data_IF_842653454868
#
_entry.id   IF_842653454868
#
_cell.length_a   1.000
_cell.length_b   1.000
_cell.length_c   1.000
_cell.angle_alpha   90.00
_cell.angle_beta   90.00
_cell.angle_gamma   90.00
#
_symmetry.space_group_name_H-M   'P 1'
#
loop_
_entity.id
_entity.type
_entity.pdbx_description
1 polymer ?
#
# COMPACT_ATOMS: atom_id res chain seq x y z
N UNK A 1 -19.55 -40.81 -76.49
CA UNK A 1 -19.72 -40.86 -75.31
C UNK A 1 -19.23 -40.33 -74.73
N UNK A 2 -19.21 -39.00 -74.26
CA UNK A 2 -19.83 -38.24 -73.05
C UNK A 2 -19.04 -38.96 -71.85
N UNK A 3 -18.28 -37.99 -71.10
CA UNK A 3 -18.74 -37.58 -69.94
C UNK A 3 -17.85 -36.44 -69.17
N UNK A 4 -18.26 -35.86 -68.37
CA UNK A 4 -17.61 -34.24 -67.99
C UNK A 4 -17.84 -35.04 -66.30
N UNK A 5 -16.80 -34.63 -65.73
CA UNK A 5 -16.68 -34.56 -64.31
C UNK A 5 -15.62 -33.41 -64.01
N UNK A 6 -16.46 -32.15 -63.59
CA UNK A 6 -15.94 -30.91 -62.54
C UNK A 6 -15.25 -31.19 -61.24
N UNK A 7 -13.99 -31.15 -61.25
CA UNK A 7 -13.11 -31.03 -60.23
C UNK A 7 -12.62 -29.61 -59.79
N UNK A 8 -13.88 -29.83 -58.95
CA UNK A 8 -13.64 -28.20 -58.07
C UNK A 8 -12.95 -29.24 -56.88
N UNK A 9 -11.71 -28.98 -56.38
CA UNK A 9 -11.23 -29.73 -55.23
C UNK A 9 -11.51 -28.43 -54.23
N UNK A 10 -12.28 -29.22 -53.61
CA UNK A 10 -13.00 -28.87 -52.05
C UNK A 10 -11.40 -28.12 -51.55
N UNK A 11 -11.95 -26.81 -51.07
CA UNK A 11 -10.98 -26.30 -49.93
C UNK A 11 -11.04 -27.34 -48.49
N UNK A 12 -10.56 -28.01 -47.99
CA UNK A 12 -10.14 -28.61 -46.53
C UNK A 12 -11.53 -28.20 -45.52
N UNK A 13 -12.46 -28.50 -45.82
CA UNK A 13 -13.62 -28.18 -44.67
C UNK A 13 -13.03 -28.84 -43.18
N UNK A 14 -12.94 -29.83 -43.17
CA UNK A 14 -12.07 -30.58 -41.83
C UNK A 14 -10.68 -29.98 -41.06
N UNK A 15 -9.70 -29.50 -42.03
CA UNK A 15 -9.10 -28.59 -41.30
C UNK A 15 -9.34 -26.90 -40.39
N UNK A 16 -10.44 -26.08 -41.52
CA UNK A 16 -10.73 -25.47 -40.89
C UNK A 16 -11.71 -25.32 -39.83
N UNK A 17 -12.49 -26.18 -39.75
CA UNK A 17 -13.37 -26.34 -38.71
C UNK A 17 -12.33 -27.08 -37.45
N UNK A 18 -11.94 -28.08 -37.38
CA UNK A 18 -10.39 -28.13 -36.13
C UNK A 18 -9.86 -26.90 -35.66
N UNK A 19 -9.83 -25.53 -36.63
CA UNK A 19 -8.41 -24.67 -36.17
C UNK A 19 -9.44 -23.61 -35.17
N UNK A 20 -10.76 -23.66 -36.19
CA UNK A 20 -11.42 -22.84 -35.46
C UNK A 20 -12.54 -23.33 -33.82
N UNK A 21 -12.61 -24.37 -33.73
CA UNK A 21 -12.55 -25.34 -32.46
C UNK A 21 -11.45 -25.37 -31.41
N UNK A 22 -10.25 -25.31 -31.91
CA UNK A 22 -9.59 -24.79 -30.92
C UNK A 22 -8.96 -23.37 -30.67
N UNK A 23 -9.35 -22.56 -31.92
CA UNK A 23 -9.58 -20.92 -31.11
C UNK A 23 -10.67 -20.59 -30.16
N UNK A 24 -11.29 -21.32 -30.38
CA UNK A 24 -13.02 -21.26 -29.51
C UNK A 24 -12.73 -21.88 -27.84
N UNK A 25 -12.16 -22.91 -28.19
CA UNK A 25 -11.33 -23.75 -26.80
C UNK A 25 -10.06 -23.03 -25.60
N UNK A 26 -9.92 -22.21 -26.63
CA UNK A 26 -8.36 -21.19 -25.87
C UNK A 26 -9.11 -19.82 -25.65
N UNK A 27 -10.29 -19.35 -26.24
CA UNK A 27 -11.08 -18.22 -25.71
C UNK A 27 -11.88 -18.67 -24.41
N UNK A 28 -12.80 -19.59 -24.65
CA UNK A 28 -13.26 -20.37 -23.26
C UNK A 28 -12.40 -20.39 -21.85
N UNK A 29 -11.28 -20.94 -22.59
CA UNK A 29 -10.33 -21.20 -21.02
C UNK A 29 -9.82 -19.30 -20.28
N UNK A 30 -9.35 -18.58 -21.89
CA UNK A 30 -8.98 -17.32 -21.67
C UNK A 30 -9.90 -16.68 -20.36
N UNK A 31 -11.63 -16.61 -21.22
CA UNK A 31 -12.78 -16.05 -20.10
C UNK A 31 -12.94 -16.87 -18.97
N UNK A 32 -12.56 -18.31 -18.63
CA UNK A 32 -12.54 -18.94 -17.62
C UNK A 32 -11.99 -18.34 -16.51
N UNK A 33 -10.38 -17.71 -17.42
CA UNK A 33 -9.71 -17.29 -16.33
C UNK A 33 -9.74 -15.90 -16.11
N UNK A 34 -10.29 -15.01 -16.84
CA UNK A 34 -10.18 -13.78 -16.47
C UNK A 34 -11.60 -13.69 -15.49
N UNK A 35 -12.45 -14.34 -15.78
CA UNK A 35 -13.74 -14.52 -14.37
C UNK A 35 -13.14 -15.11 -13.12
N UNK A 36 -12.42 -15.83 -12.90
CA UNK A 36 -11.82 -16.37 -12.13
C UNK A 36 -10.71 -15.15 -11.65
N UNK A 37 -10.23 -14.46 -12.26
CA UNK A 37 -9.13 -13.46 -11.88
C UNK A 37 -9.76 -12.13 -11.03
N UNK A 38 -11.13 -11.86 -11.73
CA UNK A 38 -12.26 -10.96 -11.64
C UNK A 38 -12.56 -11.58 -9.88
N UNK A 39 -12.98 -12.33 -9.53
CA UNK A 39 -13.62 -12.48 -8.54
C UNK A 39 -12.52 -12.62 -7.49
N UNK A 40 -10.72 -13.80 -7.43
CA UNK A 40 -10.25 -13.49 -6.80
C UNK A 40 -9.91 -11.80 -6.48
N UNK A 41 -9.81 -10.80 -7.68
CA UNK A 41 -9.74 -9.38 -7.57
C UNK A 41 -10.46 -8.55 -6.26
N UNK A 42 -11.77 -9.05 -6.45
CA UNK A 42 -12.76 -8.81 -5.46
C UNK A 42 -12.89 -9.16 -4.06
N UNK A 43 -12.43 -10.67 -3.82
CA UNK A 43 -11.88 -10.95 -2.73
C UNK A 43 -11.04 -10.08 -2.01
N UNK A 44 -9.76 -9.99 -2.78
CA UNK A 44 -8.72 -9.26 -2.45
C UNK A 44 -9.02 -8.28 -1.80
N UNK A 45 -10.01 -7.27 -2.60
CA UNK A 45 -10.45 -5.69 -2.30
C UNK A 45 -11.20 -5.99 -0.82
N UNK A 46 -12.13 -6.60 -0.76
CA UNK A 46 -13.10 -6.44 0.13
C UNK A 46 -11.79 -7.30 1.72
N UNK A 47 -11.13 -7.65 1.31
CA UNK A 47 -10.37 -8.37 2.52
C UNK A 47 -9.46 -6.89 2.95
N UNK A 48 -9.16 -6.47 1.68
CA UNK A 48 -8.50 -4.65 2.11
C UNK A 48 -9.07 -3.78 2.93
N UNK A 49 -10.70 -3.95 2.33
CA UNK A 49 -11.23 -2.85 3.51
C UNK A 49 -11.60 -3.28 4.54
N UNK A 50 -11.78 -4.90 5.05
CA UNK A 50 -11.60 -5.54 6.71
C UNK A 50 -10.47 -5.34 7.51
N UNK A 51 -9.59 -5.33 6.60
CA UNK A 51 -8.57 -4.51 7.12
C UNK A 51 -8.26 -3.03 7.48
N UNK A 52 -8.37 -2.32 6.69
CA UNK A 52 -8.58 -1.47 6.74
C UNK A 52 -9.61 -0.75 8.11
N UNK A 53 -11.09 -1.02 7.73
CA UNK A 53 -11.92 -1.13 9.30
C UNK A 53 -11.37 -1.34 10.33
N UNK A 54 -10.53 -2.61 10.24
CA UNK A 54 -9.84 -2.96 11.72
C UNK A 54 -9.29 -1.84 12.32
N UNK A 55 -8.65 -1.91 11.06
CA UNK A 55 -6.90 -0.43 11.81
C UNK A 55 -7.58 1.04 12.05
N UNK A 56 -9.10 1.48 11.40
CA UNK A 56 -9.85 2.53 11.79
C UNK A 56 -10.15 2.25 13.22
N UNK A 57 -10.50 1.00 13.59
CA UNK A 57 -11.32 0.65 14.96
C UNK A 57 -10.36 0.81 16.31
N UNK A 58 -9.17 0.65 15.51
CA UNK A 58 -7.93 0.16 16.37
C UNK A 58 -7.32 1.82 16.38
N UNK A 59 -7.19 2.34 15.42
CA UNK A 59 -7.44 3.84 15.83
C UNK A 59 -7.76 4.63 16.90
N UNK A 60 -9.07 4.46 16.79
CA UNK A 60 -10.36 5.19 17.26
C UNK A 60 -10.36 5.12 19.01
N UNK A 61 -10.22 3.24 19.45
CA UNK A 61 -9.62 3.09 20.47
C UNK A 61 -8.36 3.51 21.29
N UNK A 62 -6.69 3.92 20.32
CA UNK A 62 -6.00 4.51 21.23
C UNK A 62 -6.63 6.09 20.83
N UNK A 63 -6.97 6.82 20.58
CA UNK A 63 -7.40 8.05 20.58
C UNK A 63 -8.17 8.39 21.48
N UNK A 64 -9.13 6.98 21.53
CA UNK A 64 -9.81 7.63 23.02
C UNK A 64 -9.56 7.09 24.72
N UNK A 65 -8.40 5.81 24.80
CA UNK A 65 -7.61 6.19 25.79
C UNK A 65 -6.77 7.04 25.80
N UNK A 66 -6.11 7.95 25.01
CA UNK A 66 -5.24 9.34 24.53
C UNK A 66 -5.62 10.66 25.51
N UNK A 67 -6.78 10.65 24.49
CA UNK A 67 -7.84 11.47 25.28
C UNK A 67 -8.44 10.98 27.13
N UNK A 68 -8.23 9.70 27.57
CA UNK A 68 -8.48 9.50 28.94
C UNK A 68 -7.21 10.00 29.59
N UNK A 69 -6.22 9.47 29.22
CA UNK A 69 -4.73 10.04 29.51
C UNK A 69 -4.46 11.65 30.09
N UNK A 70 -5.33 12.52 28.93
CA UNK A 70 -5.23 13.48 29.05
C UNK A 70 -6.22 14.37 30.03
N UNK A 71 -6.94 13.63 29.98
CA UNK A 71 -8.08 14.16 31.20
C UNK A 71 -7.35 14.00 32.87
N UNK A 72 -7.01 13.00 32.72
CA UNK A 72 -5.71 12.49 34.24
C UNK A 72 -4.86 13.48 34.63
N UNK A 73 -4.09 13.85 33.00
CA UNK A 73 -3.09 14.85 34.00
C UNK A 73 -3.54 16.38 34.14
N UNK A 74 -4.92 16.57 33.12
CA UNK A 74 -5.62 17.75 33.57
C UNK A 74 -5.64 17.76 34.97
N UNK A 75 -6.46 16.98 35.67
CA UNK A 75 -7.25 16.57 36.78
C UNK A 75 -6.58 16.75 37.74
N UNK A 76 -5.11 15.82 37.52
CA UNK A 76 -3.33 16.23 38.40
C UNK A 76 -3.01 17.35 38.36
N UNK A 77 -2.75 17.74 37.44
CA UNK A 77 -2.50 19.36 37.53
C UNK A 77 -3.56 20.65 38.01
N UNK A 78 -4.39 19.95 38.29
CA UNK A 78 -5.87 21.10 38.75
C UNK A 78 -5.69 20.47 40.20
N UNK A 79 -5.63 19.77 40.69
CA UNK A 79 -5.28 18.79 42.26
C UNK A 79 -3.73 19.27 42.62
N UNK A 80 -2.78 19.32 41.99
CA UNK A 80 -1.44 19.79 42.66
C UNK A 80 -2.09 21.32 42.45
N UNK A 81 -2.54 22.27 41.94
CA UNK A 81 -2.13 23.63 41.81
C UNK A 81 -3.43 24.36 43.24
N UNK A 82 -4.54 23.62 43.17
CA UNK A 82 -4.92 23.45 44.32
C UNK A 82 -4.37 23.00 45.91
N UNK A 83 -3.68 22.11 45.63
CA UNK A 83 -2.82 21.73 47.17
C UNK A 83 -1.42 22.78 47.19
N UNK A 84 -1.04 23.58 46.55
CA UNK A 84 0.12 24.65 46.55
C UNK A 84 -0.56 25.74 47.00
N UNK A 85 -2.18 26.40 46.44
CA UNK A 85 -3.01 27.08 46.84
C UNK A 85 -3.06 26.71 48.59
N UNK A 86 -3.72 25.74 48.93
CA UNK A 86 -4.00 25.55 50.28
C UNK A 86 -2.37 25.99 51.06
N UNK A 87 -1.64 25.39 50.62
CA UNK A 87 -0.32 25.34 51.67
C UNK A 87 0.04 26.60 51.63
N UNK A 88 0.28 27.54 50.60
CA UNK A 88 0.19 28.87 50.61
C UNK A 88 -1.12 29.63 51.35
N UNK A 89 -2.10 29.26 51.54
CA UNK A 89 -2.53 30.06 52.84
C UNK A 89 -2.47 29.45 54.43
N UNK A 90 -2.35 28.37 54.25
CA UNK A 90 -1.51 28.20 55.76
C UNK A 90 -0.38 28.54 56.29
N UNK A 91 0.49 28.65 55.14
CA UNK A 91 1.98 29.60 55.82
C UNK A 91 1.46 31.07 56.20
N UNK A 92 0.49 31.89 55.52
CA UNK A 92 0.15 33.19 55.19
C UNK A 92 -1.01 33.28 56.75
N UNK A 93 -1.59 32.19 56.70
CA UNK A 93 -2.47 32.45 58.16
C UNK A 93 -1.39 31.83 59.22
N UNK A 94 -0.19 30.96 59.29
CA UNK A 94 0.53 30.96 60.44
C UNK A 94 1.55 31.97 60.89
N UNK A 95 1.49 33.07 59.62
CA UNK A 95 2.43 34.10 59.77
C UNK A 95 1.69 35.26 59.99
N UNK A 96 0.10 35.41 60.13
CA UNK A 96 -0.70 36.39 60.53
C UNK A 96 -0.73 35.90 62.04
N UNK A 97 -0.93 34.78 62.32
CA UNK A 97 -0.90 34.29 63.98
C UNK A 97 0.22 34.70 64.66
N UNK A 98 1.74 34.24 64.00
CA UNK A 98 2.58 34.83 64.65
C UNK A 98 2.67 36.22 64.64
N UNK A 99 2.20 37.10 63.95
CA UNK A 99 2.50 38.70 64.25
C UNK A 99 1.41 39.13 65.39
N UNK A 100 0.16 38.65 65.26
CA UNK A 100 -0.77 38.70 66.12
C UNK A 100 -0.94 38.70 67.51
N UNK A 101 0.00 37.44 68.00
CA UNK A 101 1.21 37.06 68.65
C UNK A 101 1.68 38.07 69.55
N UNK A 102 2.55 38.59 68.92
CA UNK A 102 3.86 39.31 68.69
C UNK A 102 3.05 40.79 69.52
N UNK A 103 1.87 41.45 68.65
CA UNK A 103 1.28 42.25 68.89
C UNK A 103 0.94 42.15 70.38
N UNK A 104 0.01 41.08 70.56
CA UNK A 104 -0.49 40.58 71.88
C UNK A 104 0.74 40.88 73.25
N UNK A 105 1.89 40.54 73.12
CA UNK A 105 2.83 40.22 73.88
C UNK A 105 3.18 41.90 73.65
N UNK A 106 3.47 42.52 73.06
CA UNK A 106 4.29 44.30 73.54
C UNK A 106 3.15 44.81 73.71
N UNK A 107 1.97 44.77 74.00
CA UNK A 107 1.00 45.38 74.04
C UNK A 107 1.22 44.84 75.89
N UNK A 108 1.01 43.63 76.31
CA UNK A 108 0.95 42.88 77.74
C UNK A 108 2.16 43.33 78.28
N UNK A 109 3.19 43.93 77.46
CA UNK A 109 4.49 43.99 78.23
C UNK A 109 4.77 45.80 78.53
N UNK A 110 4.10 46.62 77.47
CA UNK A 110 3.32 47.92 78.14
C UNK A 110 2.59 47.84 79.35
N UNK A 111 1.45 47.44 78.93
CA UNK A 111 0.74 47.40 80.51
C UNK A 111 1.37 46.88 81.87
N UNK A 112 2.50 45.84 81.53
CA UNK A 112 3.30 45.49 83.13
C UNK A 112 3.89 46.55 83.43
N UNK A 113 5.05 47.11 82.48
CA UNK A 113 5.39 48.95 82.53
C UNK A 113 4.71 49.28 83.67
N UNK A 114 3.64 50.18 82.96
CA UNK A 114 2.69 50.54 83.46
C UNK A 114 2.05 50.26 85.17
N UNK A 115 1.66 48.87 85.60
CA UNK A 115 1.23 48.64 86.33
C UNK A 115 2.67 48.69 87.45
N UNK A 116 3.76 48.54 87.14
CA UNK A 116 4.89 48.63 87.94
C UNK A 116 5.21 49.94 88.33
N UNK A 117 5.39 50.65 88.03
CA UNK A 117 5.08 52.73 88.08
C UNK A 117 4.23 52.69 89.24
N UNK A 118 2.99 52.13 88.84
CA UNK A 118 1.60 52.38 90.05
C UNK A 118 2.29 51.63 91.31
N UNK A 119 2.47 50.70 91.32
CA UNK A 119 3.01 49.82 92.73
C UNK A 119 4.45 50.84 93.06
N UNK A 120 5.33 51.27 92.29
CA UNK A 120 6.24 51.89 92.63
C UNK A 120 5.61 53.27 93.51
N UNK A 121 4.64 54.09 93.02
CA UNK A 121 3.96 55.19 93.45
C UNK A 121 3.21 54.94 94.58
N UNK A 122 2.42 53.59 95.04
CA UNK A 122 1.65 53.41 95.84
C UNK A 122 2.64 53.18 97.15
N UNK A 123 3.78 51.98 96.73
CA UNK A 123 4.77 52.14 97.98
C UNK A 123 5.42 53.58 98.53
N UNK A 124 5.55 54.34 98.03
CA UNK A 124 6.22 56.16 97.80
C UNK A 124 5.04 56.72 99.06
N UNK A 125 3.65 56.53 98.41
CA UNK A 125 2.76 56.56 99.23
C UNK A 125 2.31 56.59 100.81
N UNK A 126 2.44 55.06 100.86
CA UNK A 126 2.69 53.89 102.00
C UNK A 126 3.72 54.52 103.09
N UNK A 127 5.03 54.74 102.29
CA UNK A 127 6.03 55.26 103.07
C UNK A 127 5.80 56.55 103.28
N UNK A 128 4.49 57.64 103.02
CA UNK A 128 4.57 59.05 103.57
C UNK A 128 3.73 59.15 104.34
N UNK A 129 2.91 57.80 104.47
CA UNK A 129 1.98 57.86 105.29
C UNK A 129 2.23 57.46 106.74
N UNK A 130 3.21 56.26 106.79
CA UNK A 130 3.92 55.92 107.81
C UNK A 130 4.87 57.35 108.66
N UNK A 131 5.22 58.08 107.82
CA UNK A 131 6.75 58.77 108.65
C UNK A 131 5.58 60.25 109.01
N UNK A 132 4.07 60.53 108.79
CA UNK A 132 3.02 61.44 109.69
C UNK A 132 2.74 60.53 110.88
N UNK A 133 2.92 59.53 111.53
CA UNK A 133 1.74 59.18 112.59
C UNK A 133 2.78 59.03 114.09
N UNK A 134 4.13 59.64 114.48
CA UNK A 134 4.69 59.72 115.55
C UNK A 134 5.51 60.98 115.95
N UNK A 135 4.54 61.83 116.66
CA UNK A 135 5.12 62.85 117.03
C UNK A 135 4.39 63.76 118.40
N UNK A 136 4.45 63.21 119.44
CA UNK A 136 3.57 64.22 120.61
C UNK A 136 4.06 64.15 121.75
N UNK A 137 4.77 65.00 122.72
CA UNK A 137 4.72 65.61 123.95
C UNK A 137 5.66 65.14 125.04
N UNK A 138 6.46 66.29 125.09
CA UNK A 138 7.25 67.22 125.92
C UNK A 138 7.08 66.85 127.60
N UNK A 139 8.31 67.44 128.14
CA UNK A 139 8.90 68.15 129.34
C UNK A 139 8.03 68.18 130.81
N UNK A 140 8.99 67.72 131.81
CA UNK A 140 9.57 68.64 133.23
C UNK A 140 8.91 68.05 134.50
N UNK A 141 10.12 67.97 135.20
CA UNK A 141 10.35 68.56 136.79
C UNK A 141 9.70 68.94 138.10
N UNK A 142 10.20 68.43 139.13
CA UNK A 142 10.22 67.65 140.61
C UNK A 142 9.78 67.55 141.60
N UNK A 143 9.21 67.21 142.81
CA UNK A 143 9.37 67.33 143.82
C UNK A 143 8.82 66.19 144.81
N UNK A 144 9.34 65.60 146.12
CA UNK A 144 9.02 64.63 147.26
C UNK A 144 10.35 63.53 146.87
N UNK A 145 10.71 63.55 147.92
CA UNK A 145 11.54 62.58 148.69
C UNK A 145 11.13 62.27 149.86
N UNK A 146 11.01 61.07 150.19
CA UNK A 146 11.19 60.42 151.29
C UNK A 146 10.59 58.71 151.59
N UNK A 147 9.24 58.48 151.28
CA UNK A 147 8.20 58.03 150.95
C UNK A 147 9.20 57.06 149.81
N UNK A 148 9.38 57.20 148.99
CA UNK A 148 10.14 56.21 147.27
C UNK A 148 11.18 55.40 147.35
N UNK A 149 11.63 55.29 148.54
CA UNK A 149 12.86 53.75 148.26
C UNK A 149 12.17 52.34 148.76
N UNK A 150 10.76 52.58 149.09
CA UNK A 150 9.58 51.06 148.87
C UNK A 150 8.88 50.88 147.70
N UNK A 151 8.47 51.89 147.19
CA UNK A 151 7.55 51.73 146.36
C UNK A 151 8.92 52.06 144.81
N UNK A 152 9.66 52.52 144.68
CA UNK A 152 10.39 52.39 143.48
C UNK A 152 11.27 50.78 143.35
N UNK A 153 11.51 50.28 144.26
CA UNK A 153 11.22 48.47 143.88
C UNK A 153 10.54 47.64 143.25
N UNK A 154 9.27 47.81 144.35
CA UNK A 154 7.93 47.32 143.38
C UNK A 154 7.86 47.80 142.26
N UNK A 155 7.88 49.21 141.91
CA UNK A 155 7.35 49.71 140.17
C UNK A 155 8.47 49.45 139.61
N UNK A 156 9.74 49.30 139.87
CA UNK A 156 10.92 48.96 138.98
C UNK A 156 11.06 47.24 138.63
N UNK A 157 10.29 46.24 139.78
CA UNK A 157 10.13 45.15 139.18
C UNK A 157 8.71 44.72 138.35
N UNK A 158 7.91 45.55 138.76
CA UNK A 158 6.34 45.82 137.68
C UNK A 158 6.95 46.40 136.57
N UNK A 159 7.71 47.01 136.22
CA UNK A 159 8.27 48.10 134.59
C UNK A 159 9.01 47.08 134.26
N UNK A 160 10.38 46.03 134.91
CA UNK A 160 10.65 45.23 134.81
C UNK A 160 9.99 44.03 133.98
N UNK A 161 9.20 43.70 134.17
CA UNK A 161 8.14 42.38 133.91
C UNK A 161 7.71 42.98 132.73
N UNK A 162 6.87 44.06 132.70
CA UNK A 162 6.07 44.73 131.43
C UNK A 162 6.82 44.82 130.65
N UNK A 163 8.45 45.44 130.69
CA UNK A 163 9.00 45.87 129.73
C UNK A 163 9.44 43.83 128.89
N UNK A 164 9.47 43.08 129.68
CA UNK A 164 9.63 41.64 129.37
C UNK A 164 8.63 41.14 128.76
N UNK A 165 7.26 41.29 129.21
CA UNK A 165 5.90 41.41 127.97
C UNK A 165 5.69 41.78 126.79
N UNK A 166 6.15 43.60 126.84
CA UNK A 166 5.99 44.14 126.10
C UNK A 166 6.70 43.41 124.93
N UNK A 167 7.91 43.05 125.16
CA UNK A 167 9.07 42.27 124.11
C UNK A 167 8.85 41.20 123.46
N UNK A 168 8.26 40.01 124.93
CA UNK A 168 7.74 38.85 124.67
C UNK A 168 6.43 38.98 123.20
N UNK A 169 5.51 39.83 123.34
CA UNK A 169 4.80 40.62 122.52
C UNK A 169 4.85 40.91 121.08
N UNK A 170 6.08 41.63 121.07
CA UNK A 170 6.87 42.04 120.01
C UNK A 170 7.34 40.71 118.74
N UNK A 171 8.12 40.10 120.32
CA UNK A 171 8.78 39.08 119.49
C UNK A 171 7.75 37.69 118.71
N UNK A 172 6.45 37.79 119.50
CA UNK A 172 5.59 37.39 119.34
C UNK A 172 4.58 37.61 118.15
N UNK A 173 4.62 39.09 117.73
CA UNK A 173 3.68 39.48 116.51
C UNK A 173 5.04 39.37 115.66
N UNK A 174 6.10 39.61 115.35
CA UNK A 174 7.59 39.37 114.37
C UNK A 174 7.58 37.87 114.08
N UNK A 175 7.03 36.94 115.06
CA UNK A 175 7.20 35.60 114.29
C UNK A 175 5.73 35.27 114.00
N UNK A 176 4.43 35.55 114.50
CA UNK A 176 2.93 35.66 113.79
C UNK A 176 3.32 36.21 112.03
N UNK A 177 4.04 37.05 111.82
CA UNK A 177 4.35 37.79 110.52
C UNK A 177 5.06 36.98 109.82
N UNK A 178 6.09 36.98 110.61
CA UNK A 178 7.17 35.56 109.67
C UNK A 178 6.34 34.16 109.20
N UNK A 179 5.49 33.45 110.29
CA UNK A 179 4.85 32.69 109.88
C UNK A 179 3.41 33.01 108.85
N UNK A 180 3.20 33.87 108.78
CA UNK A 180 2.35 34.33 107.43
C UNK A 180 2.69 34.20 106.60
N UNK A 181 4.08 34.73 106.72
CA UNK A 181 5.36 35.13 104.97
C UNK A 181 5.21 33.59 104.63
N UNK A 182 5.69 32.57 105.82
CA UNK A 182 6.58 31.77 105.38
C UNK A 182 4.97 30.91 104.85
N UNK A 183 3.84 30.85 105.59
CA UNK A 183 2.32 29.95 104.84
C UNK A 183 2.31 30.81 103.31
N UNK A 184 2.29 31.95 103.00
CA UNK A 184 2.39 32.38 101.36
C UNK A 184 3.10 32.05 100.76
N UNK A 185 4.85 32.09 101.20
CA UNK A 185 6.04 31.77 100.33
C UNK A 185 5.21 29.72 100.13
N UNK A 186 4.77 29.33 101.06
CA UNK A 186 4.11 27.42 100.61
C UNK A 186 3.22 27.58 99.42
N UNK A 187 2.04 28.09 99.62
CA UNK A 187 0.94 27.99 98.93
C UNK A 187 1.80 28.67 97.29
N UNK A 188 2.51 29.91 97.47
CA UNK A 188 3.00 29.70 96.53
C UNK A 188 3.69 28.76 95.70
N UNK A 189 4.67 28.35 96.43
CA UNK A 189 5.65 27.04 96.17
C UNK A 189 4.53 25.61 95.56
N UNK A 190 3.13 25.11 96.17
CA UNK A 190 2.36 24.39 96.07
C UNK A 190 1.50 24.78 94.94
N UNK A 191 1.12 26.05 94.21
CA UNK A 191 0.91 26.75 93.17
C UNK A 191 1.73 26.11 91.95
N UNK A 192 3.22 26.74 92.18
CA UNK A 192 3.70 26.34 91.09
C UNK A 192 4.44 25.03 90.69
N UNK A 193 4.34 24.03 91.86
CA UNK A 193 4.34 22.64 92.21
C UNK A 193 3.07 22.20 91.10
N UNK A 194 2.00 22.50 91.21
CA UNK A 194 0.89 21.75 90.45
C UNK A 194 1.01 22.24 89.12
N UNK A 195 1.48 23.79 88.62
CA UNK A 195 1.64 23.84 87.47
C UNK A 195 2.79 23.22 86.71
N UNK A 196 4.06 22.66 87.42
CA UNK A 196 4.88 21.87 87.02
C UNK A 196 4.67 20.64 86.55
N UNK A 197 3.47 20.07 87.41
CA UNK A 197 2.90 18.69 87.45
C UNK A 197 2.24 18.59 85.58
N UNK A 198 1.10 20.09 85.50
CA UNK A 198 0.29 20.22 84.20
C UNK A 198 1.34 19.96 83.23
N UNK A 199 2.16 21.08 83.27
CA UNK A 199 3.80 21.40 82.35
C UNK A 199 4.43 20.07 82.15
N UNK A 200 4.65 19.53 82.93
CA UNK A 200 5.29 18.16 82.82
C UNK A 200 4.62 16.96 81.92
N UNK A 201 3.21 16.59 82.33
CA UNK A 201 2.07 16.22 81.63
C UNK A 201 1.83 16.29 80.13
N UNK A 202 1.88 17.60 79.81
CA UNK A 202 1.90 18.44 78.84
C UNK A 202 2.88 17.73 77.84
N UNK A 203 3.96 18.21 78.15
CA UNK A 203 5.46 17.96 77.71
C UNK A 203 5.64 16.55 77.48
N UNK A 204 4.79 15.29 78.58
CA UNK A 204 5.13 14.15 78.39
C UNK A 204 3.87 13.52 76.82
N UNK A 205 2.72 14.24 77.17
CA UNK A 205 2.06 13.51 75.78
C UNK A 205 1.94 14.34 74.99
N UNK A 206 2.69 15.49 74.51
CA UNK A 206 3.34 16.62 73.30
C UNK A 206 4.61 15.46 72.56
N UNK A 207 5.76 14.51 73.53
CA UNK A 207 5.93 13.95 73.06
C UNK A 207 6.15 12.78 72.56
N UNK A 208 5.46 12.29 73.24
CA UNK A 208 4.60 10.81 72.77
C UNK A 208 3.62 10.87 71.60
N UNK A 209 3.25 12.24 71.17
CA UNK A 209 2.37 12.03 70.05
C UNK A 209 3.28 12.54 68.85
N UNK A 210 4.43 13.60 68.97
CA UNK A 210 5.34 13.56 68.38
C UNK A 210 6.50 12.24 67.81
N UNK A 211 6.81 11.22 68.79
CA UNK A 211 7.17 10.40 68.42
C UNK A 211 6.18 9.27 67.87
N UNK A 212 4.99 9.07 67.96
CA UNK A 212 3.96 8.57 66.98
C UNK A 212 3.84 8.94 65.64
N UNK A 213 3.58 10.33 65.68
CA UNK A 213 4.05 11.28 64.16
C UNK A 213 5.16 10.56 63.27
N UNK A 214 6.37 10.86 64.25
CA UNK A 214 8.02 10.51 63.31
C UNK A 214 7.66 9.24 62.62
N UNK A 215 7.06 7.81 63.63
CA UNK A 215 6.86 6.68 63.18
C UNK A 215 6.27 6.41 62.13
N UNK A 216 4.61 7.11 61.97
CA UNK A 216 4.05 7.35 60.75
C UNK A 216 4.61 7.52 59.45
N UNK A 217 5.50 8.67 59.64
CA UNK A 217 6.51 9.70 58.63
C UNK A 217 7.47 8.70 58.27
N UNK A 218 8.41 8.07 59.27
CA UNK A 218 9.12 7.04 58.60
C UNK A 218 8.83 6.29 57.84
N UNK A 219 7.52 5.32 57.83
CA UNK A 219 6.58 4.09 57.51
C UNK A 219 6.40 4.67 55.74
N UNK A 220 5.67 6.27 55.78
CA UNK A 220 5.92 6.70 54.88
C UNK A 220 6.76 6.98 53.95
N UNK A 221 7.76 7.51 54.41
CA UNK A 221 9.14 7.28 53.39
C UNK A 221 9.74 6.22 52.64
N UNK A 222 9.90 5.31 53.96
CA UNK A 222 10.19 3.97 53.51
C UNK A 222 9.50 3.43 52.53
N UNK A 223 7.82 3.66 52.44
CA UNK A 223 6.78 3.09 51.37
C UNK A 223 7.58 4.25 50.15
N UNK A 224 7.48 5.56 50.09
CA UNK A 224 7.73 6.05 48.96
C UNK A 224 9.02 5.45 48.56
N UNK A 225 9.99 5.37 48.85
CA UNK A 225 11.57 4.93 48.74
C UNK A 225 11.62 3.44 48.32
N UNK A 226 10.65 2.96 48.47
CA UNK A 226 10.42 1.59 47.53
C UNK A 226 9.23 1.66 46.68
N UNK A 227 8.56 2.75 46.34
CA UNK A 227 8.33 2.74 44.86
C UNK A 227 8.83 3.69 44.26
N UNK A 228 10.11 4.84 44.68
CA UNK A 228 10.99 5.18 43.81
C UNK A 228 11.73 4.43 43.42
N UNK A 229 12.26 2.94 44.12
CA UNK A 229 13.13 1.68 43.55
C UNK A 229 12.24 1.32 42.57
N UNK A 230 11.27 0.74 42.76
CA UNK A 230 10.22 0.10 41.36
C UNK A 230 9.93 1.05 40.63
N UNK A 231 9.93 2.24 40.39
CA UNK A 231 9.52 3.28 39.64
C UNK A 231 11.10 2.95 38.43
N UNK A 232 11.95 3.78 39.34
CA UNK A 232 13.50 3.04 38.55
C UNK A 232 13.72 2.06 37.51
N UNK A 233 12.99 0.88 38.34
CA UNK A 233 13.68 -0.68 37.69
C UNK A 233 12.62 -0.71 36.71
N UNK A 234 10.79 0.17 36.72
CA UNK A 234 10.54 -0.20 35.16
C UNK A 234 10.97 0.73 34.30
N UNK A 235 11.61 1.75 34.76
CA UNK A 235 11.82 3.13 33.68
C UNK A 235 13.24 2.19 33.17
N UNK A 236 14.31 1.54 33.81
CA UNK A 236 15.45 1.14 32.99
C UNK A 236 14.59 -0.31 31.99
N UNK A 237 13.78 -1.22 32.35
CA UNK A 237 12.97 -1.77 31.65
C UNK A 237 12.70 -1.32 30.83
N UNK A 238 11.70 -0.40 30.72
CA UNK A 238 10.95 0.61 29.55
C UNK A 238 12.34 0.80 28.36
N UNK A 239 13.58 1.55 28.71
CA UNK A 239 14.81 2.14 28.05
C UNK A 239 15.44 0.78 27.21
N UNK A 240 15.30 -0.59 28.07
CA UNK A 240 15.73 -1.10 27.19
C UNK A 240 14.64 -1.57 25.85
N UNK A 241 13.62 -2.10 26.08
CA UNK A 241 12.45 -2.17 24.84
C UNK A 241 12.29 -1.25 23.91
N UNK A 242 12.42 0.39 24.98
CA UNK A 242 13.05 1.40 23.30
C UNK A 242 13.81 1.14 22.97
N UNK A 243 15.21 0.99 23.47
CA UNK A 243 16.30 0.09 22.31
C UNK A 243 16.13 -0.58 21.82
N UNK A 244 15.37 -1.71 21.92
CA UNK A 244 14.93 -2.87 21.21
C UNK A 244 14.25 -2.84 20.31
N UNK A 245 13.53 -2.24 20.50
CA UNK A 245 12.15 -1.12 19.04
C UNK A 245 13.21 -0.57 18.21
N UNK A 246 13.93 0.49 18.67
CA UNK A 246 14.95 1.52 18.11
C UNK A 246 15.93 0.50 16.78
N UNK A 247 16.66 -0.92 17.58
CA UNK A 247 17.19 -1.93 16.67
C UNK A 247 16.82 -2.59 15.37
N UNK A 248 15.19 -2.88 15.84
CA UNK A 248 14.10 -3.40 14.81
C UNK A 248 13.20 -2.51 13.73
N UNK A 249 13.45 -1.45 14.07
CA UNK A 249 13.09 0.11 13.34
C UNK A 249 14.35 -0.30 11.79
N UNK A 250 15.09 -0.26 12.78
CA UNK A 250 16.75 -0.20 11.90
C UNK A 250 16.82 -1.08 10.93
N UNK A 251 16.80 -2.35 11.43
CA UNK A 251 16.81 -3.90 10.15
C UNK A 251 15.81 -3.09 9.61
N UNK A 252 14.11 -3.40 9.58
CA UNK A 252 13.13 -3.51 8.75
C UNK A 252 13.20 -2.50 8.00
N UNK A 253 14.40 -1.25 8.34
CA UNK A 253 14.60 0.28 7.39
C UNK A 253 15.88 -1.00 6.21
N UNK A 254 16.73 -1.49 6.73
CA UNK A 254 17.43 -2.27 6.19
C UNK A 254 17.25 -2.99 4.72
N UNK A 255 16.13 -3.66 5.60
CA UNK A 255 15.32 -5.09 4.72
C UNK A 255 14.36 -4.19 3.47
N UNK A 256 14.34 -2.98 3.89
CA UNK A 256 13.10 -2.36 3.03
C UNK A 256 13.98 -1.79 1.90
N UNK A 257 15.35 -1.37 2.32
CA UNK A 257 16.02 -0.23 1.38
C UNK A 257 16.43 -1.98 0.14
N UNK A 258 16.84 -3.13 1.11
CA UNK A 258 17.23 -4.41 0.29
C UNK A 258 16.24 -4.71 -0.59
N UNK A 259 15.02 -5.02 -0.07
CA UNK A 259 14.19 -4.91 -1.28
C UNK A 259 13.70 -4.23 -2.55
N UNK A 260 13.88 -3.27 -1.87
CA UNK A 260 13.61 -1.86 -3.15
C UNK A 260 14.56 -2.25 -4.30
N UNK A 261 15.84 -2.07 -3.99
CA UNK A 261 16.75 -2.63 -4.67
C UNK A 261 17.22 -3.95 -5.62
N UNK A 262 16.36 -5.25 -4.61
CA UNK A 262 15.98 -5.92 -5.64
C UNK A 262 15.10 -5.97 -6.55
N UNK A 263 13.69 -5.37 -6.22
CA UNK A 263 12.91 -4.57 -7.24
C UNK A 263 13.28 -4.28 -8.17
N UNK A 264 14.22 -3.20 -7.99
CA UNK A 264 14.63 -2.51 -9.20
C UNK A 264 15.50 -3.41 -9.67
N UNK A 265 16.36 -4.08 -9.62
CA UNK A 265 17.22 -5.16 -10.33
C UNK A 265 16.30 -5.72 -11.54
N UNK A 266 14.87 -6.69 -10.80
CA UNK A 266 13.69 -7.38 -10.76
C UNK A 266 13.39 -6.31 -12.75
N UNK A 267 12.83 -4.87 -12.26
CA UNK A 267 12.38 -4.29 -12.76
C UNK A 267 13.59 -3.51 -14.39
N UNK A 268 14.51 -3.93 -14.30
CA UNK A 268 15.80 -3.67 -14.88
C UNK A 268 15.78 -5.05 -16.20
N UNK A 269 15.70 -6.35 -15.55
CA UNK A 269 15.90 -7.17 -16.07
C UNK A 269 14.83 -7.73 -17.29
N UNK A 270 13.53 -7.07 -16.73
CA UNK A 270 12.00 -7.45 -17.27
C UNK A 270 11.90 -6.33 -18.35
N UNK A 271 12.94 -4.86 -18.21
CA UNK A 271 12.76 -4.17 -19.36
C UNK A 271 13.79 -4.54 -20.32
N UNK A 272 14.94 -5.17 -20.06
CA UNK A 272 15.86 -5.74 -20.84
C UNK A 272 15.34 -6.45 -21.62
N UNK A 273 14.87 -7.80 -20.97
CA UNK A 273 14.12 -8.53 -22.31
C UNK A 273 13.08 -8.56 -22.78
N UNK A 274 12.30 -7.11 -22.67
CA UNK A 274 11.11 -6.87 -23.28
C UNK A 274 11.63 -6.19 -24.61
N UNK A 275 12.93 -5.48 -24.75
CA UNK A 275 13.65 -4.61 -25.40
C UNK A 275 14.44 -5.79 -26.78
N UNK A 276 14.56 -7.01 -25.64
CA UNK A 276 15.60 -8.11 -26.66
C UNK A 276 14.22 -9.02 -27.28
N UNK A 277 13.08 -9.01 -27.12
CA UNK A 277 12.05 -9.54 -27.96
C UNK A 277 11.66 -8.59 -28.56
N UNK A 278 11.49 -7.17 -28.34
CA UNK A 278 10.74 -6.59 -29.49
C UNK A 278 11.91 -6.06 -30.72
N UNK A 279 12.96 -6.29 -30.26
CA UNK A 279 14.55 -6.56 -31.37
C UNK A 279 14.04 -7.59 -32.57
N UNK A 280 14.30 -8.99 -31.51
CA UNK A 280 14.03 -9.94 -32.10
C UNK A 280 12.76 -9.97 -32.99
N UNK A 281 11.18 -9.83 -32.54
CA UNK A 281 10.41 -9.94 -33.55
C UNK A 281 10.49 -8.57 -34.49
N UNK A 282 10.82 -7.38 -34.72
CA UNK A 282 11.04 -6.56 -35.06
C UNK A 282 12.18 -7.07 -36.56
N UNK A 283 13.09 -7.94 -36.67
CA UNK A 283 13.87 -8.57 -37.32
C UNK A 283 13.53 -9.64 -37.89
N UNK A 284 12.50 -10.27 -37.61
CA UNK A 284 11.99 -11.33 -38.14
C UNK A 284 10.37 -10.91 -38.74
N UNK A 285 10.29 -9.84 -38.12
CA UNK A 285 9.08 -9.07 -39.44
C UNK A 285 9.79 -8.77 -40.84
N UNK A 286 11.39 -7.91 -40.66
CA UNK A 286 11.66 -7.63 -41.74
C UNK A 286 12.46 -8.90 -42.62
N UNK A 287 12.63 -10.12 -41.86
CA UNK A 287 12.60 -11.03 -42.65
C UNK A 287 11.99 -11.32 -43.38
N UNK A 288 10.48 -11.79 -42.73
CA UNK A 288 9.55 -12.16 -43.47
C UNK A 288 8.88 -11.54 -44.26
N UNK A 289 9.03 -10.52 -44.33
CA UNK A 289 8.29 -9.36 -45.74
C UNK A 289 9.27 -9.63 -46.31
N UNK A 290 11.05 -9.51 -46.32
CA UNK A 290 11.70 -9.56 -47.40
C UNK A 290 11.72 -10.90 -48.68
N UNK A 291 10.95 -12.21 -47.28
CA UNK A 291 11.03 -13.18 -48.01
C UNK A 291 9.66 -13.46 -48.64
N UNK A 292 8.53 -13.03 -48.28
CA UNK A 292 7.59 -12.79 -49.32
C UNK A 292 7.34 -11.76 -50.26
N UNK A 293 8.44 -10.44 -50.38
CA UNK A 293 8.62 -9.61 -51.72
C UNK A 293 9.36 -10.89 -52.43
N UNK A 294 10.11 -11.73 -51.95
CA UNK A 294 10.90 -12.85 -53.16
C UNK A 294 9.70 -13.46 -53.45
N UNK A 295 8.75 -14.17 -52.79
CA UNK A 295 8.04 -15.17 -53.30
C UNK A 295 6.66 -14.28 -53.91
N UNK A 296 6.95 -13.51 -54.02
CA UNK A 296 5.90 -12.94 -55.24
C UNK A 296 6.25 -11.90 -56.29
N UNK A 297 7.74 -11.36 -56.28
CA UNK A 297 8.57 -11.79 -57.50
C UNK A 297 8.84 -12.98 -58.18
N UNK A 298 8.64 -13.98 -57.70
CA UNK A 298 8.59 -15.22 -58.06
C UNK A 298 7.46 -16.25 -58.86
N UNK A 299 6.42 -15.35 -58.22
CA UNK A 299 5.33 -15.69 -58.60
C UNK A 299 4.88 -14.63 -59.51
N UNK A 300 4.97 -13.59 -59.75
CA UNK A 300 5.04 -12.58 -60.49
C UNK A 300 5.80 -12.95 -62.51
N UNK A 301 6.62 -13.60 -61.84
CA UNK A 301 7.89 -13.96 -63.25
C UNK A 301 7.10 -15.72 -63.75
N UNK A 302 6.22 -16.45 -62.74
CA UNK A 302 5.84 -18.15 -62.94
C UNK A 302 4.79 -17.41 -64.11
N UNK A 303 3.79 -16.33 -63.45
CA UNK A 303 2.67 -15.82 -64.47
C UNK A 303 3.06 -15.10 -65.63
N UNK A 304 4.08 -14.44 -65.42
CA UNK A 304 4.39 -13.94 -67.11
C UNK A 304 4.62 -15.32 -68.17
N UNK A 305 6.04 -16.22 -67.46
CA UNK A 305 5.67 -17.61 -68.30
C UNK A 305 4.85 -17.95 -68.71
N UNK A 306 3.96 -18.54 -67.85
CA UNK A 306 3.00 -19.16 -68.06
C UNK A 306 1.63 -18.36 -69.22
N UNK A 307 1.51 -17.27 -69.16
CA UNK A 307 1.01 -16.48 -70.28
C UNK A 307 1.88 -15.96 -71.47
N UNK A 308 3.30 -16.25 -71.20
CA UNK A 308 3.93 -16.19 -72.41
C UNK A 308 3.68 -17.79 -73.43
N UNK A 309 4.00 -18.80 -72.29
CA UNK A 309 3.74 -20.37 -72.96
C UNK A 309 2.66 -20.54 -73.30
N UNK A 310 1.06 -19.78 -73.12
CA UNK A 310 -0.32 -20.05 -73.90
C UNK A 310 -0.40 -19.25 -74.67
N UNK A 311 0.65 -17.80 -74.61
CA UNK A 311 0.33 -17.45 -76.15
C UNK A 311 1.13 -18.66 -77.44
N UNK A 312 2.29 -19.05 -77.13
CA UNK A 312 3.01 -19.38 -78.06
C UNK A 312 1.99 -20.58 -78.39
N UNK A 313 1.35 -21.73 -77.79
CA UNK A 313 0.33 -22.65 -78.08
C UNK A 313 -0.62 -22.28 -78.70
N UNK A 314 -1.10 -21.14 -78.23
CA UNK A 314 -2.42 -20.78 -79.22
C UNK A 314 -1.72 -20.39 -80.69
N UNK A 315 -0.99 -19.65 -80.68
CA UNK A 315 -0.25 -19.39 -82.08
C UNK A 315 -0.17 -20.68 -82.70
N UNK A 316 0.81 -21.24 -82.01
CA UNK A 316 0.95 -22.87 -82.68
C UNK A 316 -0.44 -23.56 -83.63
N UNK A 317 -1.38 -23.49 -82.47
CA UNK A 317 -2.58 -24.20 -82.70
C UNK A 317 -2.93 -23.41 -84.22
N UNK A 318 -3.39 -22.30 -84.54
CA UNK A 318 -3.72 -21.19 -84.90
C UNK A 318 -3.22 -21.19 -86.86
N UNK A 319 -1.41 -21.82 -86.38
CA UNK A 319 -0.84 -21.75 -87.93
C UNK A 319 -1.31 -23.58 -87.97
N UNK A 320 -0.99 -24.11 -87.01
CA UNK A 320 -1.32 -25.70 -87.58
C UNK A 320 -2.56 -25.52 -88.07
N UNK A 321 -4.05 -25.14 -87.53
CA UNK A 321 -5.27 -25.31 -88.13
C UNK A 321 -5.63 -24.21 -88.93
N UNK A 322 -4.47 -23.14 -89.68
CA UNK A 322 -4.61 -22.51 -90.79
C UNK A 322 -4.10 -23.71 -91.89
N UNK A 323 -2.72 -24.18 -91.54
CA UNK A 323 -2.06 -25.22 -92.41
C UNK A 323 -3.19 -26.79 -92.76
N UNK A 324 -4.04 -26.87 -91.74
CA UNK A 324 -4.73 -27.87 -91.95
C UNK A 324 -5.88 -27.56 -93.03
N UNK A 325 -6.74 -26.38 -92.97
CA UNK A 325 -7.61 -25.86 -94.28
C UNK A 325 -7.18 -25.65 -95.09
N UNK A 326 -5.58 -25.31 -95.47
CA UNK A 326 -5.04 -25.13 -96.91
C UNK A 326 -4.92 -26.86 -97.52
N UNK A 327 -5.23 -27.44 -96.42
CA UNK A 327 -4.47 -28.83 -96.63
C UNK A 327 -5.82 -29.35 -97.23
N UNK A 328 -7.16 -29.39 -96.98
CA UNK A 328 -8.17 -29.99 -96.89
C UNK A 328 -8.85 -29.19 -98.41
N UNK A 329 -8.43 -27.87 -98.47
CA UNK A 329 -9.15 -27.42 -99.73
C UNK A 329 -7.83 -27.67 -100.82
N UNK A 330 -6.92 -27.91 -100.65
CA UNK A 330 -5.82 -28.31 -101.64
C UNK A 330 -6.44 -29.65 -102.42
N UNK A 331 -6.98 -30.90 -101.39
CA UNK A 331 -7.85 -31.88 -101.39
C UNK A 331 -9.07 -31.67 -102.21
N UNK A 332 -10.01 -30.68 -101.70
CA UNK A 332 -10.97 -30.44 -102.23
C UNK A 332 -10.84 -30.51 -103.03
N UNK A 333 -10.07 -29.29 -104.11
CA UNK A 333 -9.74 -29.06 -105.12
C UNK A 333 -9.28 -29.81 -105.89
N UNK A 334 -8.43 -31.16 -105.82
CA UNK A 334 -8.04 -31.75 -106.68
C UNK A 334 -9.25 -33.07 -106.84
N UNK A 335 -9.56 -33.61 -105.83
CA UNK A 335 -11.09 -33.88 -106.00
C UNK A 335 -12.06 -33.34 -106.77
N UNK A 336 -12.08 -32.51 -106.78
CA UNK A 336 -13.10 -31.57 -107.96
C UNK A 336 -12.56 -31.91 -109.11
N UNK A 337 -11.01 -31.09 -109.16
CA UNK A 337 -10.49 -31.79 -111.08
C UNK A 337 -10.74 -33.19 -111.22
N UNK A 338 -10.63 -34.49 -110.78
CA UNK A 338 -10.48 -35.36 -110.80
C UNK A 338 -12.27 -35.86 -111.15
N UNK A 339 -13.15 -35.77 -110.90
CA UNK A 339 -14.65 -35.79 -110.81
C UNK A 339 -15.29 -35.04 -111.55
N UNK A 340 -14.57 -33.95 -112.22
CA UNK A 340 -14.84 -32.56 -113.22
C UNK A 340 -14.49 -33.34 -114.30
N UNK A 341 -13.70 -34.43 -114.70
CA UNK A 341 -13.21 -35.07 -116.16
C UNK A 341 -14.69 -35.64 -116.37
N UNK A 342 -16.12 -34.98 -116.79
CA UNK A 342 -17.26 -35.57 -117.19
C UNK A 342 -16.59 -36.09 -118.78
N UNK A 343 -16.34 -37.45 -119.29
CA UNK A 343 -15.72 -37.48 -120.80
C UNK A 343 -17.12 -37.55 -121.65
N UNK A 344 -17.10 -36.67 -123.04
CA UNK A 344 -18.34 -36.56 -123.94
C UNK A 344 -19.11 -38.02 -123.80
N UNK A 345 -20.57 -38.47 -123.21
CA UNK A 345 -21.44 -38.84 -123.48
C UNK A 345 -21.56 -38.77 -125.15
N UNK A 346 -21.40 -39.36 -126.25
CA UNK A 346 -21.70 -40.15 -126.98
C UNK A 346 -20.29 -40.77 -127.53
N UNK A 347 -19.72 -42.11 -127.09
CA UNK A 347 -18.52 -43.06 -127.50
C UNK A 347 -19.16 -44.43 -127.01
N UNK A 348 -19.50 -44.86 -127.08
CA UNK A 348 -20.02 -46.58 -126.83
C UNK A 348 -18.64 -47.25 -127.28
N UNK A 349 -18.31 -47.90 -126.80
CA UNK A 349 -17.42 -48.81 -127.06
C UNK A 349 -16.05 -48.28 -127.99
N UNK A 350 -14.76 -47.87 -127.05
CA UNK A 350 -13.39 -47.97 -127.35
C UNK A 350 -12.60 -48.43 -125.86
N UNK A 351 -11.70 -49.47 -126.07
CA UNK A 351 -10.72 -50.08 -125.32
C UNK A 351 -9.86 -48.93 -125.91
N UNK A 352 -9.40 -47.91 -125.00
CA UNK A 352 -8.04 -47.41 -125.23
C UNK A 352 -7.10 -47.00 -124.08
N UNK A 353 -5.81 -46.98 -124.31
CA UNK A 353 -4.62 -47.56 -123.47
C UNK A 353 -4.74 -45.88 -122.48
N UNK A 354 -5.04 -44.63 -122.76
CA UNK A 354 -5.19 -43.60 -121.94
C UNK A 354 -6.08 -43.46 -120.78
N UNK A 355 -7.28 -44.59 -120.98
CA UNK A 355 -7.96 -44.64 -119.59
C UNK A 355 -6.86 -45.46 -118.41
N UNK A 356 -6.43 -46.32 -118.95
CA UNK A 356 -5.46 -47.32 -118.09
C UNK A 356 -3.84 -46.24 -117.51
N UNK A 357 -3.51 -45.59 -118.27
CA UNK A 357 -2.57 -45.04 -117.90
C UNK A 357 -3.15 -43.74 -116.94
N UNK A 358 -4.30 -43.06 -117.11
CA UNK A 358 -4.81 -42.41 -116.24
C UNK A 358 -5.60 -42.73 -115.00
N UNK A 359 -5.94 -43.74 -114.79
CA UNK A 359 -6.08 -44.70 -113.55
C UNK A 359 -4.69 -45.40 -113.41
N UNK A 360 -3.47 -45.69 -113.70
CA UNK A 360 -2.11 -46.17 -113.38
C UNK A 360 -1.29 -44.57 -112.89
N UNK A 361 -1.48 -44.22 -113.11
CA UNK A 361 -1.13 -42.82 -112.89
C UNK A 361 -1.43 -42.08 -111.72
N UNK A 362 -3.06 -42.14 -111.85
CA UNK A 362 -3.58 -41.98 -109.95
C UNK A 362 -3.43 -43.09 -108.79
N UNK A 363 -3.38 -44.43 -109.31
CA UNK A 363 -2.57 -45.41 -108.79
C UNK A 363 -1.37 -45.07 -107.85
N UNK A 364 -0.32 -44.63 -109.00
CA UNK A 364 0.98 -44.39 -108.96
C UNK A 364 1.23 -43.12 -107.94
N UNK A 365 0.27 -42.29 -107.72
CA UNK A 365 0.12 -40.78 -107.21
C UNK A 365 -0.31 -40.86 -105.32
N UNK A 366 -1.44 -42.25 -105.52
CA UNK A 366 -1.78 -42.55 -104.34
C UNK A 366 -1.12 -43.48 -103.83
N UNK A 367 -0.45 -44.20 -104.35
CA UNK A 367 0.15 -45.48 -103.54
C UNK A 367 -1.45 -46.78 -103.46
N UNK A 368 -2.35 -47.04 -104.28
CA UNK A 368 -2.83 -47.54 -104.26
C UNK A 368 -3.13 -48.69 -105.53
N UNK A 369 -3.55 -49.95 -105.51
CA UNK A 369 -3.42 -50.74 -106.41
C UNK A 369 -4.50 -50.37 -106.95
N UNK A 370 -4.75 -50.77 -108.40
CA UNK A 370 -5.63 -50.67 -109.40
C UNK A 370 -7.30 -50.97 -109.18
N UNK A 371 -7.08 -52.16 -108.55
CA UNK A 371 -8.37 -52.91 -107.98
C UNK A 371 -8.73 -51.55 -106.82
N UNK A 372 -7.82 -51.23 -105.93
CA UNK A 372 -8.53 -50.46 -104.37
C UNK A 372 -8.97 -48.95 -105.25
N UNK A 373 -8.29 -48.88 -106.40
CA UNK A 373 -9.10 -47.25 -107.06
C UNK A 373 -10.38 -47.70 -107.54
N UNK A 374 -10.37 -48.83 -108.15
CA UNK A 374 -11.47 -49.06 -108.74
C UNK A 374 -12.77 -49.34 -107.90
N UNK A 375 -12.39 -49.87 -106.69
CA UNK A 375 -13.78 -50.03 -105.61
C UNK A 375 -13.62 -48.69 -105.25
N UNK A 376 -13.15 -47.65 -104.72
CA UNK A 376 -12.64 -46.05 -104.37
C UNK A 376 -14.57 -45.59 -105.53
N UNK A 377 -13.92 -45.66 -106.32
CA UNK A 377 -14.87 -45.30 -107.71
C UNK A 377 -16.16 -45.56 -108.15
N UNK A 378 -15.90 -46.86 -107.83
CA UNK A 378 -17.20 -48.07 -107.66
C UNK A 378 -17.98 -47.71 -106.79
N UNK A 379 -17.43 -47.82 -105.54
CA UNK A 379 -17.93 -47.16 -103.66
C UNK A 379 -18.65 -45.83 -103.86
N UNK A 380 -18.29 -44.99 -104.83
CA UNK A 380 -18.88 -43.48 -104.72
C UNK A 380 -19.88 -43.41 -105.76
N UNK A 381 -19.80 -44.42 -106.57
CA UNK A 381 -21.26 -44.35 -107.78
C UNK A 381 -22.53 -44.99 -106.87
N UNK A 382 -22.02 -45.83 -106.34
CA UNK A 382 -23.37 -46.40 -105.70
C UNK A 382 -24.62 -46.11 -104.34
N UNK A 383 -23.72 -44.86 -103.26
CA UNK A 383 -24.78 -44.40 -102.30
C UNK A 383 -24.70 -42.76 -102.16
N UNK A 384 -25.60 -42.34 -102.15
CA UNK A 384 -26.41 -41.07 -101.92
C UNK A 384 -25.64 -41.10 -100.52
N UNK A 385 -24.56 -40.05 -100.09
CA UNK A 385 -24.44 -39.54 -99.39
C UNK A 385 -22.98 -38.87 -99.28
N UNK A 386 -22.73 -37.03 -99.75
CA UNK A 386 -21.54 -36.63 -99.44
C UNK A 386 -20.81 -36.61 -98.25
N UNK A 387 -21.64 -37.68 -97.04
CA UNK A 387 -20.66 -37.88 -96.25
C UNK A 387 -19.90 -38.85 -95.76
N UNK A 388 -19.51 -39.54 -96.36
CA UNK A 388 -18.79 -40.99 -96.83
C UNK A 388 -17.57 -40.71 -97.78
N UNK A 389 -17.44 -40.05 -98.75
CA UNK A 389 -16.39 -39.06 -99.18
C UNK A 389 -15.15 -38.11 -98.39
N UNK A 390 -16.00 -37.66 -97.14
CA UNK A 390 -15.52 -37.41 -96.38
C UNK A 390 -14.80 -38.11 -95.33
N UNK A 391 -15.36 -38.95 -94.94
CA UNK A 391 -14.32 -40.06 -94.07
C UNK A 391 -13.15 -41.07 -94.64
N UNK A 392 -13.50 -41.11 -96.20
CA UNK A 392 -12.74 -41.96 -96.92
C UNK A 392 -11.51 -40.74 -97.47
N UNK A 393 -11.96 -39.48 -97.37
CA UNK A 393 -10.74 -38.47 -97.68
C UNK A 393 -9.53 -38.45 -96.27
N UNK A 394 -10.71 -38.29 -95.10
CA UNK A 394 -9.92 -38.33 -93.92
C UNK A 394 -9.24 -39.77 -93.24
N UNK A 395 -9.50 -40.84 -94.15
CA UNK A 395 -8.52 -42.14 -94.19
C UNK A 395 -7.44 -42.15 -94.96
N UNK A 396 -7.67 -41.31 -96.08
CA UNK A 396 -6.40 -41.09 -97.07
C UNK A 396 -5.46 -40.41 -96.64
N UNK A 397 -5.79 -39.09 -95.68
CA UNK A 397 -4.80 -38.28 -95.17
C UNK A 397 -3.83 -38.72 -94.29
N UNK A 398 -4.46 -39.86 -93.49
CA UNK A 398 -3.82 -40.80 -92.09
C UNK A 398 -3.50 -41.66 -92.87
N UNK A 399 -3.05 -42.38 -93.87
CA UNK A 399 -2.69 -43.30 -94.48
C UNK A 399 -1.25 -43.11 -94.16
N UNK A 400 -0.23 -43.93 -93.44
CA UNK A 400 1.30 -43.67 -93.73
C UNK A 400 2.05 -43.60 -94.54
N UNK A 401 1.29 -44.04 -95.86
CA UNK A 401 1.99 -44.12 -97.40
C UNK A 401 1.82 -42.67 -98.26
N UNK A 402 0.36 -42.08 -98.05
CA UNK A 402 0.00 -40.81 -98.40
C UNK A 402 0.93 -39.99 -98.86
N UNK A 403 1.94 -40.12 -100.19
CA UNK A 403 3.04 -39.90 -100.38
C UNK A 403 3.59 -37.81 -100.30
N UNK A 404 4.48 -37.40 -100.10
CA UNK A 404 4.84 -36.11 -99.68
C UNK A 404 4.97 -36.06 -101.34
N UNK A 405 5.05 -36.48 -102.54
CA UNK A 405 4.67 -36.16 -103.86
C UNK A 405 3.15 -35.94 -103.83
N UNK A 406 2.28 -36.06 -103.53
CA UNK A 406 1.18 -35.54 -103.89
C UNK A 406 1.14 -34.07 -103.00
N UNK A 407 2.07 -33.63 -101.95
CA UNK A 407 1.95 -31.62 -101.88
C UNK A 407 2.83 -31.06 -102.93
N UNK A 408 3.95 -32.11 -103.65
CA UNK A 408 4.41 -31.65 -104.76
C UNK A 408 3.49 -30.91 -106.04
N UNK A 409 2.85 -32.34 -106.57
CA UNK A 409 2.04 -32.10 -107.16
C UNK A 409 0.83 -31.51 -107.13
N UNK A 410 0.25 -31.04 -105.99
CA UNK A 410 -0.69 -30.07 -105.71
C UNK A 410 -0.40 -28.63 -105.56
N UNK A 411 1.27 -28.42 -105.16
CA UNK A 411 1.71 -27.32 -105.84
C UNK A 411 2.29 -26.87 -107.14
N UNK A 412 2.38 -28.15 -107.91
CA UNK A 412 2.17 -27.45 -109.27
C UNK A 412 1.47 -27.71 -110.06
N UNK A 413 0.11 -27.85 -109.82
CA UNK A 413 -1.32 -27.70 -110.26
C UNK A 413 -1.75 -26.49 -109.77
N UNK A 414 -1.53 -26.21 -108.68
CA UNK A 414 -1.93 -24.78 -107.74
C UNK A 414 -1.22 -23.95 -108.97
N UNK A 415 0.08 -23.87 -108.94
CA UNK A 415 0.87 -22.70 -109.83
C UNK A 415 0.84 -22.83 -111.15
N UNK A 416 0.85 -23.92 -111.50
CA UNK A 416 -0.12 -24.31 -113.02
C UNK A 416 -1.27 -24.07 -113.62
N UNK A 417 -2.63 -23.62 -112.89
CA UNK A 417 -3.95 -22.71 -112.87
C UNK A 417 -3.20 -21.64 -112.46
N UNK A 418 -2.26 -20.97 -111.43
CA UNK A 418 -2.02 -19.63 -111.24
C UNK A 418 -1.41 -18.94 -112.96
N UNK A 419 -0.76 -19.62 -113.15
CA UNK A 419 0.41 -19.56 -114.57
C UNK A 419 -0.54 -19.51 -115.94
N UNK A 420 -2.04 -20.37 -115.60
CA UNK A 420 -2.85 -20.51 -117.16
C UNK A 420 -3.76 -19.32 -116.86
N UNK A 421 -3.92 -18.66 -115.82
CA UNK A 421 -5.13 -17.65 -115.89
C UNK A 421 -4.29 -16.13 -116.26
N UNK A 422 -3.81 -16.08 -117.61
CA UNK A 422 -3.63 -14.83 -117.98
C UNK A 422 -3.82 -15.12 -119.27
#
# INVERSE_FOLDING_TARGET
SSSDQDGTAGIDEPLVSTCCERWQHVLDRLEKRNKKLKLELKQANLLRLQDKAKYCQSLSRVTEELCGVQREISKNNINKRINLEIQNRFHIDKKNQENNSEILKDQLDSKLVEAEDLIIKLKEQAQEISKRTLQNKTDHSPRINLLKGRLDAAAEVMAKQQRQIKQAELESQESKLAMENLKKRLNRVESLNSKRGTLVESSRKSKSDLELKLTLESEKNKNLSNDITKLKSIISAMNLQVSNLKKQIENLTNDKIESNTKLLDVKRVMEQKLNDLSEALRKKIVANGASEKFLQDKLSCLREQYISQIKELSLKMTSSDARSQELFYGIELFLKMLLASKPPESLSSLDTPQAEEAVQEACDILNLSPTEMQNIVNSARTSDEKVNWLQECYKLIHLEKFSEKLGYLLFDAVNHVRNNKY
#
